data_IF_135573195116
#
_entry.id   IF_135573195116
#
_cell.length_a   1.000
_cell.length_b   1.000
_cell.length_c   1.000
_cell.angle_alpha   90.00
_cell.angle_beta   90.00
_cell.angle_gamma   90.00
#
_symmetry.space_group_name_H-M   'P 1'
#
loop_
_entity.id
_entity.type
_entity.pdbx_description
1 polymer ?
#
# COMPACT_ATOMS: atom_id res chain seq x y z
N UNK A 1 19.37 20.11 -67.87
CA UNK A 1 20.29 19.27 -66.15
C UNK A 1 19.51 20.19 -65.08
N UNK A 2 18.21 20.32 -64.57
CA UNK A 2 18.09 21.17 -63.30
C UNK A 2 17.62 19.36 -62.57
N UNK A 3 17.53 19.58 -61.46
CA UNK A 3 17.14 20.02 -60.42
C UNK A 3 17.66 19.50 -58.76
N UNK A 4 18.31 20.61 -58.12
CA UNK A 4 18.60 20.57 -56.40
C UNK A 4 17.70 20.43 -55.69
N UNK A 5 17.58 19.36 -54.94
CA UNK A 5 16.73 18.71 -54.04
C UNK A 5 17.39 19.42 -52.57
N UNK A 6 16.14 20.18 -52.16
CA UNK A 6 15.83 20.84 -50.98
C UNK A 6 15.35 20.32 -49.89
N UNK A 7 15.81 19.37 -49.41
CA UNK A 7 14.99 18.52 -48.22
C UNK A 7 14.78 19.95 -47.23
N UNK A 8 13.45 20.79 -47.12
CA UNK A 8 13.24 21.46 -45.60
C UNK A 8 12.81 20.17 -44.80
N UNK A 9 13.50 20.60 -43.72
CA UNK A 9 13.16 19.28 -42.64
C UNK A 9 12.10 20.66 -41.69
N UNK A 10 10.91 20.58 -41.66
CA UNK A 10 10.07 21.04 -40.71
C UNK A 10 10.81 20.98 -39.36
N UNK A 11 10.39 22.39 -38.95
CA UNK A 11 10.58 23.05 -37.65
C UNK A 11 10.24 21.86 -36.77
N UNK A 12 11.08 22.00 -35.60
CA UNK A 12 11.16 21.41 -33.98
C UNK A 12 9.67 21.84 -33.75
N UNK A 13 8.40 21.60 -33.40
CA UNK A 13 7.16 21.94 -33.09
C UNK A 13 7.77 22.64 -31.31
N UNK A 14 8.17 23.92 -31.37
CA UNK A 14 8.05 25.13 -30.19
C UNK A 14 6.40 24.32 -29.46
N UNK A 15 6.71 23.24 -28.55
CA UNK A 15 5.87 23.21 -27.68
C UNK A 15 5.27 24.43 -27.14
N UNK A 16 3.95 24.89 -27.03
CA UNK A 16 3.19 25.13 -26.71
C UNK A 16 3.50 26.00 -25.26
N UNK A 17 4.04 27.32 -25.20
CA UNK A 17 3.69 27.84 -23.81
C UNK A 17 2.62 27.28 -23.12
N UNK A 18 2.42 26.07 -22.01
CA UNK A 18 1.40 25.92 -21.42
C UNK A 18 1.29 27.05 -20.25
N UNK A 19 -0.07 28.15 -20.56
CA UNK A 19 -0.25 29.74 -19.77
C UNK A 19 0.11 28.44 -17.99
N UNK A 20 0.48 30.06 -17.05
CA UNK A 20 0.54 30.12 -15.78
C UNK A 20 0.69 28.33 -15.54
N UNK A 21 1.48 27.62 -14.87
CA UNK A 21 2.12 27.05 -13.64
C UNK A 21 2.33 28.29 -13.08
N UNK A 22 1.52 27.65 -11.83
CA UNK A 22 1.77 28.51 -10.26
C UNK A 22 3.26 27.85 -9.37
N UNK A 23 3.35 26.84 -10.06
CA UNK A 23 5.01 25.91 -9.84
C UNK A 23 6.10 26.46 -10.54
N UNK A 24 6.77 27.23 -9.86
CA UNK A 24 8.27 27.26 -10.69
C UNK A 24 9.21 25.94 -11.28
N UNK A 25 8.70 25.24 -11.15
CA UNK A 25 9.29 23.90 -11.02
C UNK A 25 8.72 23.45 -13.35
N UNK A 26 9.61 22.43 -13.64
CA UNK A 26 9.27 21.68 -14.67
C UNK A 26 8.08 20.48 -13.99
N UNK A 27 7.35 19.59 -14.98
CA UNK A 27 6.73 18.56 -14.89
C UNK A 27 7.63 17.03 -14.36
N UNK A 28 8.66 17.31 -14.44
CA UNK A 28 10.13 15.62 -13.97
C UNK A 28 10.38 16.65 -12.90
N UNK A 29 10.52 17.91 -12.24
CA UNK A 29 10.85 18.28 -11.08
C UNK A 29 9.76 17.74 -10.12
N UNK A 30 8.04 18.12 -10.72
CA UNK A 30 7.12 18.14 -9.77
C UNK A 30 6.65 16.30 -9.29
N UNK A 31 7.18 15.61 -10.71
CA UNK A 31 6.93 14.64 -10.25
C UNK A 31 7.97 13.81 -9.39
N UNK A 32 9.27 14.21 -9.43
CA UNK A 32 10.56 13.59 -8.87
C UNK A 32 10.13 13.90 -6.94
N UNK A 33 9.68 15.38 -7.10
CA UNK A 33 9.20 15.88 -5.48
C UNK A 33 8.06 15.28 -5.01
N UNK A 34 6.87 14.88 -5.81
CA UNK A 34 5.71 14.24 -5.33
C UNK A 34 6.17 12.79 -4.85
N UNK A 35 6.85 11.67 -5.78
CA UNK A 35 7.57 10.50 -5.34
C UNK A 35 8.44 10.34 -4.15
N UNK A 36 9.21 11.13 -4.43
CA UNK A 36 10.34 11.55 -3.07
C UNK A 36 9.26 12.16 -1.56
N UNK A 37 8.50 13.09 -1.78
CA UNK A 37 7.65 12.98 -0.73
C UNK A 37 6.89 11.82 -0.09
N UNK A 38 6.35 11.01 -1.27
CA UNK A 38 5.65 9.69 -0.67
C UNK A 38 6.47 8.71 -0.29
N UNK A 39 7.74 8.68 -0.71
CA UNK A 39 8.52 7.59 -0.22
C UNK A 39 9.12 8.14 1.04
N UNK A 40 9.35 9.67 1.73
CA UNK A 40 9.88 9.75 3.35
C UNK A 40 8.69 9.70 3.71
N UNK A 41 7.02 9.59 3.31
CA UNK A 41 5.69 9.71 4.03
C UNK A 41 5.76 8.35 4.58
N UNK A 42 6.46 7.17 3.66
CA UNK A 42 6.62 5.81 3.78
C UNK A 42 7.15 5.64 4.82
N UNK A 43 8.43 5.49 4.66
CA UNK A 43 9.80 5.78 5.81
C UNK A 43 9.22 5.98 7.23
N UNK A 44 8.35 7.37 7.25
CA UNK A 44 7.76 7.13 8.62
C UNK A 44 6.61 6.55 8.92
N UNK A 45 5.55 5.99 7.97
CA UNK A 45 4.54 5.01 8.21
C UNK A 45 5.42 4.38 8.91
N UNK A 46 6.60 3.38 8.38
CA UNK A 46 7.24 1.86 8.64
C UNK A 46 7.92 2.30 10.20
N UNK A 47 8.37 3.47 10.39
CA UNK A 47 8.78 4.03 11.74
C UNK A 47 7.75 3.77 12.65
N UNK A 48 6.27 4.45 12.55
CA UNK A 48 5.25 4.50 13.10
C UNK A 48 4.72 2.59 13.51
N UNK A 49 5.01 2.01 12.65
CA UNK A 49 4.70 0.71 12.26
C UNK A 49 6.20 -0.42 13.89
N UNK A 50 7.26 0.32 13.42
CA UNK A 50 8.17 -0.22 14.93
C UNK A 50 8.04 0.34 15.82
N UNK A 51 7.55 1.38 15.98
CA UNK A 51 7.32 1.87 17.52
C UNK A 51 5.40 1.69 18.07
N UNK A 52 4.75 1.02 16.98
CA UNK A 52 3.42 0.67 17.81
C UNK A 52 4.40 -0.81 18.40
N UNK A 53 4.77 -1.32 17.73
CA UNK A 53 5.22 -2.82 18.15
C UNK A 53 4.93 -3.79 17.32
N UNK A 54 5.13 -5.04 17.46
CA UNK A 54 4.76 -5.99 16.85
C UNK A 54 3.36 -6.46 17.40
N UNK A 55 2.49 -6.99 16.73
CA UNK A 55 1.05 -7.59 17.26
C UNK A 55 1.38 -8.64 18.14
N UNK A 56 0.51 -8.64 19.08
CA UNK A 56 0.42 -9.47 20.62
C UNK A 56 0.25 -11.21 19.56
N UNK A 57 1.03 -11.97 20.16
CA UNK A 57 1.16 -13.59 19.38
C UNK A 57 2.04 -13.39 18.24
N UNK A 58 2.72 -12.27 17.85
CA UNK A 58 3.68 -12.50 16.31
C UNK A 58 4.26 -13.76 16.70
N UNK A 59 4.22 -14.86 15.54
CA UNK A 59 4.76 -15.70 15.65
C UNK A 59 6.61 -15.84 15.40
N UNK A 60 6.73 -14.44 14.68
CA UNK A 60 8.14 -14.41 13.66
C UNK A 60 8.60 -12.98 14.15
N UNK A 61 8.69 -12.05 15.42
CA UNK A 61 8.79 -10.42 15.89
C UNK A 61 9.93 -9.97 15.32
N UNK A 62 9.59 -9.09 14.42
CA UNK A 62 10.81 -8.29 13.35
C UNK A 62 11.90 -7.41 14.22
N UNK A 63 11.63 -6.81 15.46
CA UNK A 63 12.29 -6.19 16.17
C UNK A 63 12.23 -6.39 17.66
N UNK A 64 12.92 -6.44 18.34
CA UNK A 64 13.37 -6.12 19.79
C UNK A 64 13.06 -4.82 20.48
N UNK A 65 12.07 -5.14 21.27
CA UNK A 65 11.77 -3.78 22.26
C UNK A 65 12.87 -3.32 23.01
N UNK A 66 13.57 -2.31 22.66
CA UNK A 66 14.76 -1.91 22.89
C UNK A 66 14.82 0.00 23.30
N UNK A 67 13.65 0.22 23.28
CA UNK A 67 13.70 1.93 22.77
C UNK A 67 12.78 1.56 24.41
N UNK A 68 12.93 2.68 25.38
CA UNK A 68 11.62 2.91 26.93
C UNK A 68 10.43 3.61 26.45
N UNK A 69 9.51 3.56 26.78
CA UNK A 69 8.52 4.03 26.30
C UNK A 69 7.94 5.84 26.36
N UNK A 70 8.49 6.11 27.13
CA UNK A 70 9.01 7.23 26.95
C UNK A 70 9.27 8.46 25.75
N UNK A 71 10.52 7.63 25.36
CA UNK A 71 11.37 7.83 23.96
C UNK A 71 10.29 7.32 23.03
N UNK A 72 9.32 6.38 22.75
CA UNK A 72 8.83 6.04 22.15
C UNK A 72 7.84 6.98 21.73
N UNK A 73 7.02 7.72 22.76
CA UNK A 73 6.28 8.64 22.47
C UNK A 73 6.68 10.07 22.10
N UNK A 74 8.00 10.47 22.62
CA UNK A 74 8.53 11.98 21.90
C UNK A 74 8.99 11.44 20.74
N UNK A 75 8.93 10.04 19.88
CA UNK A 75 9.10 9.59 18.23
C UNK A 75 8.09 10.10 17.43
N UNK A 76 7.32 9.46 18.19
CA UNK A 76 5.57 9.70 17.89
C UNK A 76 5.17 10.98 17.67
N UNK A 77 5.28 11.84 18.87
CA UNK A 77 4.79 13.26 18.23
C UNK A 77 5.85 13.54 17.37
N UNK A 78 7.04 13.48 17.05
CA UNK A 78 7.93 14.24 16.11
C UNK A 78 7.57 13.91 14.88
N UNK A 79 6.76 13.29 14.41
CA UNK A 79 6.27 12.90 12.68
C UNK A 79 5.47 13.36 12.41
N UNK A 80 4.35 13.83 13.41
CA UNK A 80 3.14 14.37 12.53
C UNK A 80 3.50 16.12 11.93
N UNK A 81 4.06 16.89 12.54
CA UNK A 81 4.68 18.21 12.09
C UNK A 81 5.84 18.32 10.50
N UNK A 82 6.42 16.86 10.47
CA UNK A 82 7.22 16.41 9.85
C UNK A 82 6.63 16.07 8.40
N UNK A 83 5.16 15.27 8.39
CA UNK A 83 4.28 15.49 7.63
C UNK A 83 3.51 16.09 7.00
N UNK A 84 3.04 17.13 7.99
CA UNK A 84 2.51 18.60 7.72
C UNK A 84 3.55 19.28 7.30
N UNK A 85 4.66 19.49 7.06
CA UNK A 85 5.44 20.15 6.57
C UNK A 85 6.01 19.68 4.70
N UNK A 86 5.79 18.14 5.13
CA UNK A 86 6.14 17.42 3.95
C UNK A 86 4.46 17.91 2.53
N UNK A 87 3.36 18.37 3.31
CA UNK A 87 2.22 18.82 2.55
C UNK A 87 2.21 20.28 1.96
N UNK A 88 2.69 21.06 2.91
CA UNK A 88 2.64 22.68 3.06
C UNK A 88 3.53 22.92 1.64
N UNK A 89 4.53 22.34 1.70
CA UNK A 89 5.29 22.52 0.70
C UNK A 89 5.34 21.83 -0.94
N UNK A 90 4.29 20.79 -1.01
CA UNK A 90 3.91 20.51 -2.24
C UNK A 90 2.24 21.42 -2.24
N UNK A 91 1.70 21.43 -1.47
CA UNK A 91 0.91 23.00 -1.58
C UNK A 91 1.22 24.44 -1.97
N UNK A 92 2.41 24.98 -1.39
CA UNK A 92 3.21 26.16 -1.51
C UNK A 92 3.59 26.39 -2.70
N UNK A 93 4.07 25.06 -3.50
CA UNK A 93 4.60 24.92 -5.04
C UNK A 93 3.41 24.33 -5.94
N UNK A 94 1.99 24.54 -5.87
CA UNK A 94 0.98 24.57 -6.44
C UNK A 94 1.27 22.51 -6.81
N UNK A 95 2.02 21.55 -6.30
CA UNK A 95 2.46 20.43 -6.66
C UNK A 95 0.95 19.39 -6.55
N UNK A 96 0.36 18.71 -7.57
CA UNK A 96 -0.94 18.16 -7.26
C UNK A 96 0.18 16.64 -6.25
N UNK A 97 -1.31 16.05 -5.88
CA UNK A 97 -0.71 14.98 -4.80
C UNK A 97 -2.10 13.64 -5.82
N UNK A 98 -1.05 13.47 -6.92
CA UNK A 98 -1.70 12.48 -7.88
C UNK A 98 -1.79 10.74 -7.11
N UNK A 99 -1.99 10.20 -6.13
CA UNK A 99 -2.31 8.99 -5.62
C UNK A 99 -3.90 8.77 -5.22
N UNK A 100 -3.67 7.79 -6.26
CA UNK A 100 -5.50 7.18 -6.10
C UNK A 100 -5.41 6.27 -5.00
N UNK A 101 -6.16 6.52 -3.85
CA UNK A 101 -5.91 5.81 -2.64
C UNK A 101 -6.67 4.35 -2.99
N UNK A 102 -6.11 3.30 -2.03
CA UNK A 102 -6.85 1.89 -2.52
C UNK A 102 -7.63 1.61 -1.66
N UNK A 103 -9.00 1.14 -1.32
CA UNK A 103 -9.31 0.49 0.11
C UNK A 103 -8.85 0.01 0.84
N UNK A 104 -8.73 0.37 1.71
CA UNK A 104 -8.43 -0.98 2.78
C UNK A 104 -8.55 -2.16 2.59
N UNK A 105 -9.89 -2.85 2.66
CA UNK A 105 -10.56 -3.37 2.03
C UNK A 105 -9.83 -4.10 0.75
N UNK A 106 -9.62 -3.86 -0.31
CA UNK A 106 -9.28 -3.35 -1.25
C UNK A 106 -7.40 -4.80 -0.71
N UNK A 107 -6.83 -3.93 -0.25
CA UNK A 107 -5.48 -4.15 0.47
C UNK A 107 -5.38 -5.54 1.24
N UNK A 108 -6.46 -5.51 2.34
CA UNK A 108 -6.91 -6.29 2.79
C UNK A 108 -6.93 -7.77 2.30
N UNK A 109 -7.80 -7.85 1.56
CA UNK A 109 -7.97 -8.83 0.86
C UNK A 109 -7.02 -9.36 -0.31
N UNK A 110 -6.23 -8.87 -0.83
CA UNK A 110 -5.14 -9.03 -1.78
C UNK A 110 -4.03 -9.74 -0.57
N UNK A 111 -3.94 -9.61 0.20
CA UNK A 111 -2.86 -10.07 1.53
C UNK A 111 -3.59 -11.42 2.00
N UNK A 112 -4.98 -11.51 2.34
CA UNK A 112 -5.81 -12.94 2.21
C UNK A 112 -5.28 -13.96 1.73
N UNK A 113 -5.42 -13.33 0.48
CA UNK A 113 -5.37 -14.43 -0.78
C UNK A 113 -3.84 -14.76 -1.21
N UNK A 114 -2.85 -13.56 -0.96
CA UNK A 114 -2.07 -14.14 -0.75
C UNK A 114 -1.00 -15.11 0.58
N UNK A 115 -1.73 -15.10 1.40
CA UNK A 115 -1.68 -16.37 2.10
C UNK A 115 -2.42 -17.27 1.89
N UNK A 116 -3.31 -17.36 1.66
CA UNK A 116 -3.89 -18.62 1.02
C UNK A 116 -3.38 -19.32 -0.20
N UNK A 117 -2.50 -18.43 -1.31
CA UNK A 117 -1.59 -19.34 -2.23
C UNK A 117 -0.49 -20.12 -1.63
N UNK A 118 -0.13 -19.14 -0.28
CA UNK A 118 1.37 -19.53 0.34
C UNK A 118 0.84 -20.89 0.85
N UNK A 119 -0.07 -21.17 1.15
CA UNK A 119 -0.79 -21.95 2.29
C UNK A 119 -0.86 -23.72 1.39
N UNK A 120 -1.44 -22.88 -0.15
CA UNK A 120 -2.25 -24.16 -0.74
C UNK A 120 -0.53 -24.93 -1.59
N UNK A 121 0.72 -23.67 -1.92
CA UNK A 121 1.67 -24.26 -2.17
C UNK A 121 2.39 -25.08 -1.12
N UNK A 122 2.00 -24.63 0.34
CA UNK A 122 3.06 -25.43 1.29
C UNK A 122 2.23 -26.99 1.18
N UNK A 123 1.16 -27.02 1.05
CA UNK A 123 -0.46 -28.35 1.04
C UNK A 123 1.06 -29.27 0.26
N UNK A 124 1.05 -28.68 -1.05
CA UNK A 124 1.55 -29.53 -2.08
C UNK A 124 3.21 -30.12 -2.30
N UNK A 125 4.39 -29.92 -0.76
CA UNK A 125 5.08 -29.74 -0.79
C UNK A 125 5.00 -31.30 0.14
N UNK A 126 6.24 -32.18 -0.14
CA UNK A 126 6.57 -33.75 0.07
C UNK A 126 6.87 -33.24 1.65
N UNK A 127 6.17 -34.05 2.68
CA UNK A 127 6.98 -33.58 3.87
C UNK A 127 7.51 -35.02 4.48
N UNK A 128 8.45 -34.96 4.97
CA UNK A 128 9.29 -35.51 6.04
C UNK A 128 10.57 -36.31 4.92
N UNK A 129 11.97 -37.02 5.20
CA UNK A 129 12.80 -37.43 4.48
C UNK A 129 12.16 -38.47 4.13
N UNK A 130 12.85 -39.44 2.45
CA UNK A 130 12.59 -40.24 1.86
C UNK A 130 12.77 -41.10 3.27
N UNK A 131 11.55 -42.42 3.16
CA UNK A 131 11.66 -43.25 3.81
C UNK A 131 10.69 -42.75 5.41
N UNK A 132 11.08 -41.85 5.33
CA UNK A 132 9.97 -41.53 7.20
C UNK A 132 8.54 -41.61 6.86
N UNK A 133 7.98 -41.97 8.25
CA UNK A 133 6.57 -42.21 8.16
C UNK A 133 5.40 -41.27 7.66
N UNK A 134 4.77 -41.99 7.14
CA UNK A 134 3.41 -41.46 6.64
C UNK A 134 2.61 -40.16 7.14
N UNK A 135 3.13 -40.01 9.00
CA UNK A 135 2.34 -39.29 9.91
C UNK A 135 2.85 -38.02 9.78
N UNK A 136 3.70 -37.55 9.75
CA UNK A 136 4.36 -36.18 9.35
C UNK A 136 3.52 -35.35 8.50
N UNK A 137 3.61 -36.34 6.94
CA UNK A 137 3.01 -35.51 5.98
C UNK A 137 1.11 -35.18 6.16
N UNK A 138 0.79 -36.15 7.00
CA UNK A 138 -1.24 -35.99 7.39
C UNK A 138 -0.94 -34.99 8.58
N UNK A 139 0.01 -35.11 9.54
CA UNK A 139 0.16 -33.86 10.41
C UNK A 139 0.14 -32.08 9.65
N UNK A 140 0.81 -32.07 9.27
CA UNK A 140 1.12 -30.95 8.32
C UNK A 140 -0.12 -30.89 7.39
N UNK A 141 -0.41 -31.37 6.78
CA UNK A 141 -1.40 -31.25 5.92
C UNK A 141 -2.95 -30.98 6.86
N UNK A 142 -2.72 -31.39 7.84
CA UNK A 142 -4.34 -30.85 8.80
C UNK A 142 -3.87 -29.72 9.59
N UNK A 143 -2.76 -29.45 9.65
CA UNK A 143 -2.21 -28.24 10.15
C UNK A 143 -2.02 -26.79 9.48
N UNK A 144 -2.31 -27.29 7.96
CA UNK A 144 -2.55 -26.36 7.02
C UNK A 144 -3.47 -26.29 6.50
N UNK A 145 -4.70 -27.16 6.76
CA UNK A 145 -6.25 -27.18 6.82
C UNK A 145 -6.62 -26.15 7.44
N UNK A 146 -6.49 -26.33 8.85
CA UNK A 146 -6.68 -25.62 10.06
C UNK A 146 -6.31 -24.12 9.56
N UNK A 147 -5.28 -23.68 8.94
CA UNK A 147 -5.01 -22.51 8.79
C UNK A 147 -5.49 -21.98 7.90
N UNK A 148 -5.45 -22.01 6.70
CA UNK A 148 -6.60 -21.61 5.71
C UNK A 148 -8.00 -21.82 5.89
N UNK A 149 -8.86 -22.70 7.42
CA UNK A 149 -10.23 -22.34 7.53
C UNK A 149 -9.98 -21.13 8.30
N UNK A 150 -8.83 -20.59 9.01
CA UNK A 150 -9.05 -19.33 9.59
C UNK A 150 -8.87 -18.33 9.10
N UNK A 151 -8.49 -18.32 7.88
CA UNK A 151 -7.67 -17.36 7.06
C UNK A 151 -9.17 -17.18 6.11
N UNK A 152 -10.05 -18.00 5.91
CA UNK A 152 -11.38 -17.88 5.18
C UNK A 152 -12.46 -17.31 5.99
N UNK A 153 -12.22 -17.44 7.53
CA UNK A 153 -13.34 -16.89 8.49
C UNK A 153 -13.07 -15.87 8.62
N UNK A 154 -11.64 -15.29 8.25
CA UNK A 154 -11.37 -13.46 8.27
C UNK A 154 -11.85 -12.93 7.08
N UNK A 155 -12.00 -13.54 6.04
CA UNK A 155 -12.62 -12.84 4.48
C UNK A 155 -13.88 -13.21 4.49
N UNK A 156 -14.49 -13.96 5.03
CA UNK A 156 -16.00 -13.85 5.45
C UNK A 156 -16.46 -12.06 6.31
N UNK A 157 -16.02 -12.11 7.53
CA UNK A 157 -15.67 -11.00 8.14
C UNK A 157 -15.66 -9.94 7.69
N UNK A 158 -14.88 -9.74 6.32
CA UNK A 158 -14.33 -8.54 5.62
C UNK A 158 -15.53 -8.38 4.64
N UNK A 159 -16.51 -9.41 4.11
CA UNK A 159 -17.34 -9.48 3.20
C UNK A 159 -18.65 -8.69 3.94
N UNK A 160 -18.62 -8.99 4.80
CA UNK A 160 -20.07 -9.18 5.85
C UNK A 160 -19.78 -7.81 6.59
N UNK A 161 -18.60 -7.12 7.02
CA UNK A 161 -18.13 -5.47 7.21
C UNK A 161 -18.45 -4.58 5.95
N UNK A 162 -18.63 -4.86 5.01
CA UNK A 162 -18.54 -4.60 3.28
C UNK A 162 -20.50 -4.01 3.18
N UNK A 163 -21.09 -5.11 3.36
CA UNK A 163 -22.49 -5.76 3.16
C UNK A 163 -23.43 -4.41 3.92
N UNK A 164 -23.14 -4.20 5.57
CA UNK A 164 -23.71 -3.82 6.09
C UNK A 164 -23.72 -2.02 5.96
N UNK A 165 -22.17 -1.81 5.68
CA UNK A 165 -22.13 -0.70 4.95
C UNK A 165 -23.07 -0.06 3.71
N UNK A 166 -23.39 -0.94 3.21
CA UNK A 166 -24.25 -0.82 1.83
C UNK A 166 -25.91 -0.39 2.82
N UNK A 167 -26.62 -1.20 3.04
CA UNK A 167 -27.85 -1.02 3.84
C UNK A 167 -27.96 0.43 4.47
N UNK A 168 -27.50 1.25 5.13
CA UNK A 168 -28.03 2.27 5.55
C UNK A 168 -27.51 3.56 4.65
N UNK A 169 -27.44 3.58 3.48
CA UNK A 169 -27.76 4.52 2.65
C UNK A 169 -29.07 4.73 2.07
N UNK A 170 -29.74 3.93 2.30
CA UNK A 170 -31.54 3.66 1.64
C UNK A 170 -32.76 4.04 1.88
N UNK A 171 -32.16 4.53 3.27
CA UNK A 171 -33.09 5.25 4.39
C UNK A 171 -33.40 6.63 4.73
N UNK A 172 -32.53 7.38 3.52
CA UNK A 172 -32.85 9.03 3.33
C UNK A 172 -33.22 9.49 2.81
N UNK A 173 -33.64 8.62 1.82
CA UNK A 173 -34.42 9.29 0.47
C UNK A 173 -36.41 8.67 0.23
N UNK A 174 -36.84 8.31 1.68
CA UNK A 174 -38.00 8.77 1.49
C UNK A 174 -38.66 9.66 2.69
N UNK A 175 -38.65 10.37 2.76
CA UNK A 175 -39.58 11.57 3.44
C UNK A 175 -39.73 13.26 2.91
N UNK A 176 -40.06 13.59 2.23
CA UNK A 176 -39.84 15.09 1.51
C UNK A 176 -41.18 15.06 0.75
N UNK A 177 -42.75 15.23 1.05
CA UNK A 177 -43.82 15.46 0.30
C UNK A 177 -44.07 16.60 0.80
#
# INVERSE_FOLDING_TARGET
>A
MNVAGTVEMPHRKTKATRGARESGLDENQERWLCVTFEYIDSLLRDVEEVLVGQPEGSAFPRNVPDIPEKRRQMIRDAIPPIRQRLVQVLDDLAVPRTQKAIPASRTIRTKLTTIDITLEELKRKEWGRPGSSPGIAEEMRSIIEGLREMVSGLELCIDAAMDDDSDDRREGERDGN
#
